data_IF_150907896864
#
_entry.id   IF_150907896864
#
_cell.length_a   1.000
_cell.length_b   1.000
_cell.length_c   1.000
_cell.angle_alpha   90.00
_cell.angle_beta   90.00
_cell.angle_gamma   90.00
#
_symmetry.space_group_name_H-M   'P 1'
#
loop_
_entity.id
_entity.type
_entity.pdbx_description
1 polymer ?
#
# COMPACT_ATOMS: atom_id res chain seq x y z
N UNK A 1 -1.20 21.55 -17.93
CA UNK A 1 -0.19 21.04 -16.87
C UNK A 1 -1.32 20.13 -15.57
N UNK A 2 -1.92 18.94 -15.87
CA UNK A 2 -2.72 18.18 -15.29
C UNK A 2 -2.24 18.39 -13.82
N UNK A 3 -2.88 18.46 -12.89
CA UNK A 3 -2.22 18.31 -11.45
C UNK A 3 -2.11 16.95 -11.16
N UNK A 4 -0.68 16.68 -10.93
CA UNK A 4 0.08 15.32 -10.60
C UNK A 4 -1.04 14.64 -9.34
N UNK A 5 -2.10 13.67 -9.34
CA UNK A 5 -2.87 13.07 -8.50
C UNK A 5 -2.20 12.00 -7.41
N UNK A 6 -1.07 12.38 -7.19
CA UNK A 6 -0.49 11.86 -6.41
C UNK A 6 0.62 12.80 -5.58
N UNK A 7 0.73 14.07 -5.76
CA UNK A 7 0.79 15.31 -5.04
C UNK A 7 0.09 15.53 -3.67
N UNK A 8 1.06 14.70 -2.50
CA UNK A 8 0.33 15.03 -0.68
C UNK A 8 0.20 13.56 -1.18
N UNK A 9 -0.23 12.76 -1.66
CA UNK A 9 -0.44 11.27 -0.96
C UNK A 9 0.34 10.79 -0.24
N UNK A 10 -0.35 10.22 1.11
CA UNK A 10 0.70 9.62 2.22
C UNK A 10 0.13 8.33 1.83
N UNK A 11 0.90 7.66 2.01
CA UNK A 11 0.87 6.14 1.71
C UNK A 11 0.56 5.38 3.67
N UNK A 12 -0.97 4.91 2.97
CA UNK A 12 -1.29 3.99 4.26
C UNK A 12 -0.57 2.74 4.70
N UNK A 13 -1.00 2.22 5.83
CA UNK A 13 -0.45 0.45 6.29
C UNK A 13 -0.86 -0.46 4.92
N UNK A 14 -1.56 -0.37 3.89
CA UNK A 14 -2.14 -1.49 2.99
C UNK A 14 -0.94 -0.79 2.12
N UNK A 15 -0.68 0.12 1.71
CA UNK A 15 0.05 0.87 0.26
C UNK A 15 1.84 0.02 0.89
N UNK A 16 1.97 -0.15 2.24
CA UNK A 16 3.23 -0.29 2.66
C UNK A 16 3.23 -2.42 2.84
N UNK A 17 2.19 -2.36 3.35
CA UNK A 17 2.03 -4.65 2.66
C UNK A 17 2.18 -4.19 1.46
N UNK A 18 1.35 -3.21 0.34
CA UNK A 18 1.57 -3.77 -0.59
C UNK A 18 2.94 -3.87 -1.77
N UNK A 19 3.70 -3.73 -0.69
CA UNK A 19 5.38 -3.81 -1.32
C UNK A 19 6.15 -4.77 -0.54
N UNK A 20 5.63 -5.17 0.47
CA UNK A 20 6.20 -6.41 1.58
C UNK A 20 6.53 -7.90 0.54
N UNK A 21 7.47 -8.66 0.41
CA UNK A 21 8.06 -9.33 -0.33
C UNK A 21 6.85 -11.25 0.07
N UNK A 22 6.55 -10.65 1.73
CA UNK A 22 6.38 -12.17 1.91
C UNK A 22 5.78 -11.64 3.40
N UNK A 23 5.06 -12.82 4.38
CA UNK A 23 4.70 -12.41 5.10
C UNK A 23 5.54 -12.09 6.54
N UNK A 24 6.38 -12.50 6.65
CA UNK A 24 7.44 -11.81 7.53
C UNK A 24 7.91 -10.41 7.63
N UNK A 25 8.24 -9.87 6.47
CA UNK A 25 8.89 -8.65 5.95
C UNK A 25 7.24 -7.64 6.21
N UNK A 26 6.10 -8.03 6.29
CA UNK A 26 4.87 -7.51 6.49
C UNK A 26 4.55 -7.53 7.86
N UNK A 27 5.26 -8.28 8.97
CA UNK A 27 4.76 -8.36 10.38
C UNK A 27 6.10 -6.80 10.61
N UNK A 28 6.94 -7.44 9.58
CA UNK A 28 8.09 -5.89 10.60
C UNK A 28 7.59 -4.73 10.08
N UNK A 29 6.93 -4.67 9.14
CA UNK A 29 6.07 -3.41 8.66
C UNK A 29 5.09 -2.68 9.47
N UNK A 30 4.18 -4.05 9.98
CA UNK A 30 3.09 -3.59 10.58
C UNK A 30 3.47 -3.40 12.52
N UNK A 31 4.34 -4.12 12.67
CA UNK A 31 5.49 -3.45 13.94
C UNK A 31 6.01 -1.96 13.95
N UNK A 32 6.78 -1.97 12.75
CA UNK A 32 7.41 -0.54 12.56
C UNK A 32 6.06 0.77 13.23
N UNK A 33 4.81 0.27 12.08
CA UNK A 33 3.91 1.41 12.26
C UNK A 33 3.15 1.67 13.34
N UNK A 34 3.31 0.24 14.14
CA UNK A 34 2.66 0.31 15.60
C UNK A 34 3.73 1.26 16.42
N UNK A 35 4.74 1.42 16.31
CA UNK A 35 6.10 1.75 16.95
C UNK A 35 6.23 3.57 16.65
N UNK A 36 5.52 3.71 15.41
CA UNK A 36 5.40 4.77 15.14
C UNK A 36 4.36 5.54 15.32
N UNK A 37 3.34 4.93 16.70
CA UNK A 37 1.81 5.51 16.12
C UNK A 37 1.19 5.47 15.04
N UNK A 38 1.08 5.37 14.11
CA UNK A 38 0.41 5.72 12.62
C UNK A 38 -0.05 4.08 12.45
N UNK A 39 -0.41 3.26 13.25
CA UNK A 39 -1.50 1.72 13.26
C UNK A 39 -1.70 1.46 14.71
N UNK A 40 -2.50 1.31 15.10
CA UNK A 40 -2.90 1.03 16.73
C UNK A 40 -2.66 0.02 16.55
N UNK A 41 -2.52 -0.99 18.10
CA UNK A 41 -2.45 -2.34 18.18
C UNK A 41 -3.38 -3.36 18.15
N UNK A 42 -4.93 -2.80 17.97
CA UNK A 42 -6.19 -3.56 18.05
C UNK A 42 -5.88 -4.10 15.99
N UNK A 43 -5.75 -3.01 15.23
CA UNK A 43 -5.82 -2.74 13.80
C UNK A 43 -4.46 -3.75 13.54
N UNK A 44 -3.49 -3.61 14.22
CA UNK A 44 -2.54 -4.81 14.02
C UNK A 44 -2.68 -6.21 14.16
N UNK A 45 -3.14 -6.57 15.20
CA UNK A 45 -3.44 -7.88 15.19
C UNK A 45 -4.49 -8.33 14.61
N UNK A 46 -5.40 -7.41 14.03
CA UNK A 46 -6.68 -7.93 13.20
C UNK A 46 -5.74 -8.60 11.52
N UNK A 47 -4.21 -6.82 11.45
CA UNK A 47 -4.12 -7.16 10.32
C UNK A 47 -3.42 -8.73 10.09
N UNK A 48 -2.83 -8.92 11.02
CA UNK A 48 -1.64 -10.05 11.51
C UNK A 48 -2.46 -11.55 11.18
N UNK A 49 -3.41 -11.64 12.00
CA UNK A 49 -4.61 -12.72 11.69
C UNK A 49 -5.14 -12.76 10.26
N UNK A 50 -5.34 -11.42 9.51
CA UNK A 50 -6.09 -12.09 8.04
C UNK A 50 -4.66 -12.29 7.33
N UNK A 51 -3.42 -11.94 7.76
CA UNK A 51 -2.67 -12.60 7.26
C UNK A 51 -2.46 -13.96 7.13
N UNK A 52 -2.55 -14.43 8.45
CA UNK A 52 -2.07 -15.70 8.65
C UNK A 52 -3.07 -16.79 8.19
N UNK A 53 -4.32 -16.25 8.10
CA UNK A 53 -5.24 -16.83 7.60
C UNK A 53 -5.27 -16.87 5.92
N UNK A 54 -5.01 -15.80 5.64
CA UNK A 54 -5.32 -15.26 4.06
C UNK A 54 -4.40 -15.12 3.00
N UNK A 55 -3.07 -15.33 3.59
CA UNK A 55 -1.94 -14.48 3.17
C UNK A 55 -2.00 -13.19 3.06
N UNK A 56 -0.95 -12.98 2.86
CA UNK A 56 -0.65 -11.40 2.67
C UNK A 56 -1.06 -10.85 1.19
N UNK A 57 -1.42 -12.08 0.59
CA UNK A 57 -1.86 -11.29 -0.91
C UNK A 57 -3.68 -10.93 -1.11
N UNK A 58 -3.83 -12.08 0.27
CA UNK A 58 -5.32 -11.38 0.12
C UNK A 58 -6.03 -10.61 1.15
N UNK A 59 -4.89 -9.67 1.70
CA UNK A 59 -4.77 -8.66 2.67
C UNK A 59 -4.73 -7.47 1.85
N UNK A 60 -3.51 -7.29 1.35
CA UNK A 60 -2.88 -6.30 -0.19
C UNK A 60 -1.97 -6.89 -1.14
N UNK A 61 -3.02 -6.80 -2.29
CA UNK A 61 -2.57 -6.78 -3.55
C UNK A 61 -1.23 -6.62 -3.99
N UNK A 62 -0.36 -7.17 -4.11
CA UNK A 62 0.52 -6.50 -4.62
C UNK A 62 0.69 -5.79 -5.69
N UNK A 63 1.67 -4.59 -5.17
CA UNK A 63 1.85 -2.98 -6.65
C UNK A 63 3.29 -3.56 -6.70
N UNK A 64 3.24 -3.72 -7.91
CA UNK A 64 4.40 -3.70 -8.77
C UNK A 64 4.57 -1.95 -8.98
N UNK A 65 6.09 -1.91 -9.12
CA UNK A 65 6.63 -0.92 -9.56
C UNK A 65 6.09 0.22 -10.49
N UNK A 66 4.91 0.87 -10.64
CA UNK A 66 4.34 1.52 -11.56
C UNK A 66 2.29 1.84 -11.48
N UNK A 67 2.25 0.89 -10.54
CA UNK A 67 0.75 1.09 -10.52
C UNK A 67 -0.38 2.56 -10.22
N UNK A 68 0.46 3.06 -9.91
CA UNK A 68 -0.17 4.41 -10.01
C UNK A 68 0.03 4.79 -11.52
N UNK A 69 1.05 4.75 -11.39
CA UNK A 69 1.48 5.49 -13.43
C UNK A 69 0.69 5.04 -14.09
N UNK A 70 0.47 3.35 -14.43
CA UNK A 70 -0.72 2.65 -15.13
C UNK A 70 -2.01 2.50 -14.94
N UNK A 71 -2.39 3.33 -13.87
CA UNK A 71 -3.98 3.33 -13.06
C UNK A 71 -4.45 4.93 -13.83
N UNK A 72 -3.47 6.05 -13.65
CA UNK A 72 -3.98 7.33 -13.38
C UNK A 72 -2.68 8.10 -14.36
N UNK A 73 -1.55 7.64 -15.50
CA UNK A 73 -1.17 8.01 -16.90
C UNK A 73 -1.53 7.78 -18.22
N UNK A 74 -2.63 8.31 -18.89
CA UNK A 74 -2.18 7.83 -19.97
C UNK A 74 -0.94 8.46 -21.21
N UNK A 75 -0.41 7.23 -21.45
CA UNK A 75 1.32 7.42 -22.24
C UNK A 75 0.94 8.11 -23.53
N UNK A 76 -0.38 7.81 -24.51
CA UNK A 76 -0.64 8.16 -25.12
C UNK A 76 -0.29 9.74 -25.91
N UNK A 77 -1.27 10.73 -24.40
CA UNK A 77 -1.33 11.74 -24.15
C UNK A 77 -0.12 12.45 -23.29
N UNK A 78 0.82 11.35 -22.71
CA UNK A 78 1.73 12.26 -21.98
C UNK A 78 0.70 12.88 -20.85
N UNK A 79 -0.42 12.44 -20.13
CA UNK A 79 -1.34 13.30 -19.24
C UNK A 79 -1.42 12.02 -17.95
N UNK A 80 -2.38 12.70 -17.24
CA UNK A 80 -2.91 11.88 -15.96
C UNK A 80 -4.31 11.69 -16.53
N UNK A 81 -4.79 10.84 -16.63
CA UNK A 81 -6.61 10.44 -16.69
C UNK A 81 -7.24 11.20 -15.78
N UNK A 82 -7.62 12.35 -16.07
CA UNK A 82 -8.75 13.06 -15.39
C UNK A 82 -9.54 11.77 -14.13
N UNK A 83 -9.68 12.03 -12.88
CA UNK A 83 -10.68 11.05 -12.10
C UNK A 83 -11.75 11.86 -12.12
#
# INVERSE_FOLDING_TARGET
MGKDPLRGYEPGVLDYLGRCRDEDEAVEVITYLVNKGELDDEEARELMKRIEREGLRAVSERREFGYYLDKYYDPDKKEYRKG
#
